data_IF_162059590815
#
_entry.id   IF_162059590815
#
_cell.length_a   1.000
_cell.length_b   1.000
_cell.length_c   1.000
_cell.angle_alpha   90.00
_cell.angle_beta   90.00
_cell.angle_gamma   90.00
#
_symmetry.space_group_name_H-M   'P 1'
#
loop_
_entity.id
_entity.type
_entity.pdbx_description
1 polymer ?
#
# COMPACT_ATOMS: atom_id res chain seq x y z
N UNK A 1 13.28 14.25 -11.84
CA UNK A 1 12.38 14.53 -10.93
C UNK A 1 12.27 13.98 -10.06
N UNK A 2 11.93 14.44 -8.80
CA UNK A 2 11.98 14.05 -7.80
C UNK A 2 10.21 12.91 -7.49
N UNK A 3 10.57 11.95 -7.16
CA UNK A 3 9.37 11.20 -7.29
C UNK A 3 8.14 11.48 -5.93
N UNK A 4 7.15 11.36 -6.34
CA UNK A 4 5.95 12.13 -5.84
C UNK A 4 5.55 11.11 -5.15
N UNK A 5 5.02 11.90 -3.72
CA UNK A 5 4.48 11.06 -2.75
C UNK A 5 2.78 10.71 -3.10
N UNK A 6 2.69 9.66 -2.93
CA UNK A 6 1.39 9.51 -2.87
C UNK A 6 0.57 9.32 -1.91
N UNK A 7 -0.81 9.59 -1.45
CA UNK A 7 -2.13 10.42 -0.69
C UNK A 7 -2.15 8.83 -0.14
N UNK A 8 -2.95 8.37 0.98
CA UNK A 8 -3.72 7.58 1.04
C UNK A 8 -4.58 6.75 0.44
N UNK A 9 -5.62 8.22 -0.58
CA UNK A 9 -6.58 7.79 -1.28
C UNK A 9 -6.16 7.14 -2.26
N UNK A 10 -4.63 7.52 -2.92
CA UNK A 10 -4.19 6.87 -4.11
C UNK A 10 -4.01 5.67 -4.05
N UNK A 11 -3.23 5.07 -2.79
CA UNK A 11 -2.56 3.67 -2.76
C UNK A 11 -4.08 3.10 -2.24
N UNK A 12 -4.84 3.77 -1.82
CA UNK A 12 -6.45 3.05 -1.62
C UNK A 12 -6.85 2.34 -3.03
N UNK A 13 -6.80 3.37 -4.25
CA UNK A 13 -7.22 3.28 -5.48
C UNK A 13 -6.44 2.47 -6.24
N UNK A 14 -4.69 2.66 -5.73
CA UNK A 14 -3.77 1.96 -6.42
C UNK A 14 -3.92 0.35 -6.34
N UNK A 15 -4.01 -0.08 -5.27
CA UNK A 15 -4.56 -1.25 -4.37
C UNK A 15 -5.93 -1.81 -4.44
N UNK A 16 -6.95 -1.20 -5.28
CA UNK A 16 -7.74 -0.93 -5.50
C UNK A 16 -8.93 -1.48 -4.40
N UNK A 17 -8.74 -1.12 -3.14
CA UNK A 17 -9.50 -1.17 -1.89
C UNK A 17 -9.92 -0.14 -1.16
N UNK A 18 -10.62 0.03 -0.27
CA UNK A 18 -10.97 1.12 0.53
C UNK A 18 -10.05 1.60 1.69
N UNK A 19 -10.16 2.89 2.23
CA UNK A 19 -9.51 3.44 3.05
C UNK A 19 -8.75 2.50 3.89
N UNK A 20 -9.73 2.22 4.55
CA UNK A 20 -10.18 1.00 5.65
C UNK A 20 -9.34 0.24 5.73
N UNK A 21 -9.54 -0.40 4.24
CA UNK A 21 -8.18 -1.57 3.81
C UNK A 21 -6.86 -1.19 4.43
N UNK A 22 -6.51 0.55 3.67
CA UNK A 22 -4.71 0.61 3.84
C UNK A 22 -4.50 1.13 4.97
N UNK A 23 -5.41 1.48 5.89
CA UNK A 23 -5.04 1.48 7.22
C UNK A 23 -5.00 0.41 7.96
N UNK A 24 -5.75 -0.82 7.87
CA UNK A 24 -5.13 -1.93 8.29
C UNK A 24 -3.89 -2.26 7.76
N UNK A 25 -3.60 -2.21 6.32
CA UNK A 25 -2.39 -2.95 6.15
C UNK A 25 -1.43 -2.17 6.81
N UNK A 26 -1.82 -0.75 7.29
CA UNK A 26 -0.77 0.18 7.60
C UNK A 26 -0.18 -0.38 9.06
N UNK A 27 -1.16 -0.86 9.91
CA UNK A 27 -1.12 -1.39 11.47
C UNK A 27 -0.92 -2.90 11.23
N UNK A 28 -1.36 -3.46 10.72
CA UNK A 28 -1.03 -5.13 10.46
C UNK A 28 -0.05 -5.23 9.78
N UNK A 29 0.38 -5.05 8.47
CA UNK A 29 1.34 -5.74 7.96
C UNK A 29 2.10 -4.62 7.23
N UNK A 30 2.35 -3.70 8.63
CA UNK A 30 3.56 -3.08 8.35
C UNK A 30 3.78 -2.30 6.50
N UNK A 31 2.71 -1.66 6.49
CA UNK A 31 2.69 -1.12 5.05
C UNK A 31 3.67 0.39 5.12
N UNK A 32 4.67 0.25 4.66
CA UNK A 32 5.19 1.70 4.33
C UNK A 32 4.95 2.58 4.70
N UNK A 33 5.11 3.56 5.33
CA UNK A 33 4.26 5.06 5.16
C UNK A 33 5.11 6.18 5.95
N UNK A 34 4.83 7.65 5.50
CA UNK A 34 5.62 8.57 6.58
C UNK A 34 4.44 9.45 6.71
N UNK A 35 4.50 10.16 7.81
CA UNK A 35 3.38 10.79 8.91
C UNK A 35 4.11 11.76 8.33
N UNK A 36 3.31 13.16 7.17
CA UNK A 36 4.01 14.43 6.78
C UNK A 36 2.76 15.41 7.65
N UNK A 37 2.82 15.93 8.38
CA UNK A 37 2.15 16.59 8.90
C UNK A 37 1.05 15.96 9.83
N UNK A 38 -0.23 15.72 9.40
CA UNK A 38 -1.72 15.01 9.84
C UNK A 38 -1.82 14.61 9.10
N UNK A 39 -0.66 14.08 8.06
CA UNK A 39 -1.35 13.65 6.61
C UNK A 39 -0.18 12.11 6.28
N UNK A 40 -1.07 11.22 5.86
CA UNK A 40 -0.39 10.11 5.46
C UNK A 40 0.41 10.00 3.97
N UNK A 41 1.42 9.65 4.24
CA UNK A 41 1.97 9.95 2.81
C UNK A 41 3.18 8.54 2.67
N UNK A 42 3.04 7.91 1.35
CA UNK A 42 3.44 7.08 0.62
C UNK A 42 4.24 7.19 -0.47
N UNK A 43 5.72 6.48 -0.27
CA UNK A 43 6.91 5.77 -1.48
C UNK A 43 6.41 5.02 -2.87
N UNK A 44 5.97 5.15 -3.68
CA UNK A 44 5.64 4.45 -4.93
C UNK A 44 7.01 3.30 -4.98
N UNK A 45 7.85 3.81 -4.58
CA UNK A 45 8.90 2.83 -4.93
C UNK A 45 8.54 1.50 -3.76
N UNK A 46 9.06 2.17 -2.27
CA UNK A 46 8.71 1.62 -0.98
C UNK A 46 7.41 0.44 -1.48
N UNK A 47 5.86 0.93 -1.86
CA UNK A 47 4.72 0.11 -1.76
C UNK A 47 5.44 -0.71 -3.02
N UNK A 48 5.67 -0.96 -3.77
CA UNK A 48 6.20 -2.08 -5.01
C UNK A 48 7.06 -2.67 -4.26
N UNK A 49 7.69 -2.23 -3.45
CA UNK A 49 8.40 -3.78 -2.51
C UNK A 49 8.21 -3.76 -1.86
N UNK A 50 7.32 -3.21 -0.92
CA UNK A 50 6.08 -4.28 -0.51
C UNK A 50 5.59 -5.27 -1.07
N UNK A 51 4.38 -4.98 -1.76
CA UNK A 51 4.19 -5.45 -2.55
C UNK A 51 4.59 -6.97 -3.41
N UNK A 52 6.02 -6.79 -3.39
CA UNK A 52 6.74 -7.57 -4.07
C UNK A 52 7.48 -9.02 -3.08
N UNK A 53 7.33 -8.27 -2.14
CA UNK A 53 7.80 -8.95 -0.51
C UNK A 53 6.69 -9.52 -0.28
N UNK A 54 5.18 -9.26 -0.30
CA UNK A 54 4.05 -10.19 0.16
C UNK A 54 3.44 -10.75 -0.67
N UNK A 55 4.53 -11.42 -2.13
CA UNK A 55 3.66 -11.52 -3.48
C UNK A 55 3.01 -13.17 -2.61
N UNK A 56 4.49 -13.68 -2.23
CA UNK A 56 3.79 -14.92 -2.25
C UNK A 56 2.62 -15.20 -0.69
N UNK A 57 1.88 -14.31 -0.53
CA UNK A 57 1.52 -14.77 0.44
C UNK A 57 0.06 -14.32 -0.24
N UNK A 58 0.22 -13.21 -0.85
CA UNK A 58 -0.59 -12.95 -2.34
C UNK A 58 -1.54 -13.96 -2.82
N UNK A 59 -0.52 -14.83 -3.45
CA UNK A 59 -0.92 -15.97 -3.82
C UNK A 59 -1.58 -16.38 -3.43
N UNK A 60 -1.52 -16.92 -2.59
CA UNK A 60 -2.98 -17.91 -1.89
C UNK A 60 -3.77 -17.94 -2.18
N UNK A 61 -4.13 -16.18 -2.06
CA UNK A 61 -5.71 -16.16 -2.66
C UNK A 61 -5.58 -16.04 -4.27
N UNK A 62 -4.85 -15.44 -4.52
CA UNK A 62 -5.19 -15.30 -6.02
C UNK A 62 -5.93 -16.25 -7.01
N UNK A 63 -5.95 -17.47 -6.55
CA UNK A 63 -6.41 -18.30 -7.03
C UNK A 63 -8.19 -18.00 -7.27
N UNK A 64 -8.09 -17.49 -6.96
CA UNK A 64 -9.82 -17.17 -7.25
C UNK A 64 -9.95 -16.03 -8.01
N UNK A 65 -9.54 -15.84 -8.29
CA UNK A 65 -9.01 -15.46 -9.36
C UNK A 65 -9.52 -15.01 -10.27
N UNK A 66 -9.50 -15.31 -10.26
CA UNK A 66 -9.28 -14.92 -10.85
C UNK A 66 -8.89 -14.80 -10.72
#
# INVERSE_FOLDING_TARGET
MPEQLLTLEQVAEYFNVDKFTVYRLLSDKDLPAFKVGNQWRFKRRLIENWLAKNSNATRKYAPRDQ
#
